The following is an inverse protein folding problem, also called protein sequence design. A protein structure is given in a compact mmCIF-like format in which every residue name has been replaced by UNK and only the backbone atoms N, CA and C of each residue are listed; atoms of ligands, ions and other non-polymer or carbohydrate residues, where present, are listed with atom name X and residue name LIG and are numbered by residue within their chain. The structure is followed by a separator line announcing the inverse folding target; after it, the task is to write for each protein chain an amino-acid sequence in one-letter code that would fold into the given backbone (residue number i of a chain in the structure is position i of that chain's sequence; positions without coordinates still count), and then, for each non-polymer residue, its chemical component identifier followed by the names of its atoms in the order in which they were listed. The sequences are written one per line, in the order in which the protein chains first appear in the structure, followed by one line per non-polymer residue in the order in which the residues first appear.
data_IF_611332458721
#
_entry.id   IF_611332458721
#
_cell.length_a   1.000
_cell.length_b   1.000
_cell.length_c   1.000
_cell.angle_alpha   90.00
_cell.angle_beta   90.00
_cell.angle_gamma   90.00
#
_symmetry.space_group_name_H-M   'P 1'
#
loop_
_entity.id
_entity.type
_entity.pdbx_description
1 polymer ?
#
# COMPACT_ATOMS: atom_id res chain seq x y z
N UNK A 1 -2.14 -1.60 -38.58
CA UNK A 1 -0.52 -1.66 -37.83
C UNK A 1 -0.19 -0.45 -37.63
N UNK A 2 0.45 -0.05 -36.43
CA UNK A 2 1.25 1.52 -36.52
C UNK A 2 1.86 1.28 -34.99
N UNK A 3 3.31 0.47 -34.90
CA UNK A 3 4.14 1.29 -34.80
C UNK A 3 4.46 2.15 -33.17
N UNK A 4 3.66 1.89 -32.09
CA UNK A 4 3.89 2.36 -30.89
C UNK A 4 4.35 1.61 -29.91
N UNK A 5 5.34 0.76 -29.69
CA UNK A 5 5.32 -0.15 -28.52
C UNK A 5 7.24 0.46 -28.20
N UNK A 6 7.43 0.56 -26.65
CA UNK A 6 8.62 0.05 -26.72
C UNK A 6 9.15 0.87 -25.16
N UNK A 7 8.53 2.34 -25.18
CA UNK A 7 9.18 3.36 -23.79
C UNK A 7 7.79 3.57 -23.08
N UNK A 8 7.19 4.19 -23.52
CA UNK A 8 6.12 4.89 -22.73
C UNK A 8 5.49 3.58 -21.55
N UNK A 9 4.66 3.01 -22.03
CA UNK A 9 4.47 2.05 -21.28
C UNK A 9 5.67 1.42 -20.15
N UNK A 10 6.38 1.44 -19.88
CA UNK A 10 7.79 0.64 -18.75
C UNK A 10 7.69 2.30 -18.02
N UNK A 11 7.77 3.36 -18.32
CA UNK A 11 8.19 4.83 -17.42
C UNK A 11 6.28 4.57 -16.63
N UNK A 12 5.48 4.52 -17.09
CA UNK A 12 4.02 4.80 -16.67
C UNK A 12 4.10 3.56 -15.72
N UNK A 13 4.37 2.33 -15.70
CA UNK A 13 4.25 0.79 -14.46
C UNK A 13 4.92 1.31 -13.88
N UNK A 14 6.34 1.67 -13.91
CA UNK A 14 7.07 1.92 -12.90
C UNK A 14 7.22 3.71 -12.05
N UNK A 15 6.21 4.51 -12.72
CA UNK A 15 5.42 5.56 -11.95
C UNK A 15 4.32 5.15 -10.86
N UNK A 16 3.36 4.67 -11.56
CA UNK A 16 2.12 3.52 -10.76
C UNK A 16 2.76 2.79 -9.93
N UNK A 17 4.04 2.28 -9.92
CA UNK A 17 4.73 1.41 -8.51
C UNK A 17 5.20 2.25 -7.98
N UNK A 18 5.66 3.26 -7.99
CA UNK A 18 6.69 4.25 -6.83
C UNK A 18 5.33 5.17 -6.09
N UNK A 19 4.17 5.28 -6.67
CA UNK A 19 3.38 5.80 -5.83
C UNK A 19 2.12 5.07 -4.97
N UNK A 20 2.03 3.44 -5.64
CA UNK A 20 1.93 2.97 -5.19
C UNK A 20 2.84 2.83 -3.92
N UNK A 21 3.89 2.46 -3.62
CA UNK A 21 4.57 2.28 -2.83
C UNK A 21 4.61 3.69 -2.03
N UNK A 22 4.54 4.63 -2.15
CA UNK A 22 4.80 5.70 -1.49
C UNK A 22 3.41 5.82 -0.50
N UNK A 23 2.40 5.49 -1.32
CA UNK A 23 1.02 5.31 -0.47
C UNK A 23 1.04 4.73 0.58
N UNK A 24 1.47 2.90 0.18
CA UNK A 24 1.90 2.01 1.49
C UNK A 24 2.53 2.33 2.41
N UNK A 25 4.04 2.98 2.57
CA UNK A 25 4.95 3.23 3.17
C UNK A 25 4.39 4.55 4.55
N UNK A 26 3.54 5.65 3.36
CA UNK A 26 2.71 6.78 4.45
C UNK A 26 1.52 6.47 5.21
N UNK A 27 0.55 4.86 4.56
CA UNK A 27 -0.06 4.51 5.34
C UNK A 27 0.10 3.38 6.64
N UNK A 28 1.68 2.91 6.26
CA UNK A 28 2.18 2.09 7.52
C UNK A 28 2.59 2.60 8.18
N UNK A 29 3.05 3.73 8.33
CA UNK A 29 4.05 4.76 9.15
C UNK A 29 2.61 5.28 9.93
N UNK A 30 1.64 5.59 9.51
CA UNK A 30 0.65 5.94 10.53
C UNK A 30 -0.34 4.95 10.93
N UNK A 31 0.08 3.82 10.47
CA UNK A 31 -0.50 2.27 11.89
C UNK A 31 0.24 2.60 12.32
N UNK A 32 1.23 2.76 12.42
CA UNK A 32 2.77 2.88 13.48
C UNK A 32 2.81 3.73 14.89
N UNK A 33 2.06 4.89 14.54
CA UNK A 33 1.82 6.16 14.62
C UNK A 33 0.68 5.60 16.05
N UNK A 34 -0.29 5.41 15.11
CA UNK A 34 -1.65 4.99 15.78
C UNK A 34 -1.23 3.67 17.06
N UNK A 35 -0.42 2.91 16.99
CA UNK A 35 0.17 1.90 17.44
C UNK A 35 0.64 2.09 18.99
N UNK A 36 1.89 3.36 18.78
CA UNK A 36 2.44 4.34 19.58
C UNK A 36 1.56 4.56 20.67
N UNK A 37 0.53 5.68 19.52
CA UNK A 37 -0.22 6.57 20.96
C UNK A 37 -1.09 5.50 21.86
N UNK A 38 -1.84 4.27 21.32
CA UNK A 38 -2.77 3.06 21.67
C UNK A 38 -1.75 2.95 22.92
N UNK A 39 -0.63 2.45 22.77
CA UNK A 39 0.17 1.71 23.60
C UNK A 39 0.63 2.89 25.22
N UNK A 40 0.27 4.35 24.65
CA UNK A 40 0.85 5.36 25.62
C UNK A 40 -0.50 5.66 26.70
N UNK A 41 -1.45 5.34 25.94
CA UNK A 41 -3.06 5.54 26.15
C UNK A 41 -3.35 7.17 26.54
N UNK A 42 -3.01 8.24 25.20
CA UNK A 42 -2.94 9.24 25.60
C UNK A 42 -2.59 9.89 23.74
N UNK A 43 -3.12 11.16 23.42
CA UNK A 43 -3.34 11.39 21.82
C UNK A 43 -2.04 12.73 22.33
N UNK A 44 -1.28 11.91 21.85
CA UNK A 44 0.00 12.84 21.41
C UNK A 44 0.96 12.95 20.34
N UNK A 45 0.52 12.11 19.20
CA UNK A 45 0.98 12.46 17.93
C UNK A 45 -0.30 12.40 17.15
N UNK A 46 -1.33 12.58 17.53
CA UNK A 46 -2.57 12.72 16.80
C UNK A 46 -2.30 13.61 15.37
N UNK A 47 -1.88 14.83 15.85
CA UNK A 47 -1.08 15.75 14.36
C UNK A 47 -0.35 15.25 13.41
N UNK A 48 0.97 14.66 13.90
CA UNK A 48 1.46 13.60 13.25
C UNK A 48 0.36 12.35 11.92
N UNK A 49 -0.12 11.56 13.24
CA UNK A 49 -1.28 10.99 11.94
C UNK A 49 -1.26 11.65 11.01
N UNK A 50 -2.34 13.04 11.79
CA UNK A 50 -3.21 13.74 10.21
C UNK A 50 -2.41 14.03 9.01
N UNK A 51 -0.80 14.38 9.62
CA UNK A 51 -0.35 14.69 8.60
C UNK A 51 -0.02 14.18 7.17
N UNK A 52 0.40 12.79 7.97
CA UNK A 52 0.44 11.36 7.26
C UNK A 52 -0.53 11.30 6.49
N UNK A 53 -1.61 11.40 6.92
CA UNK A 53 -3.55 11.42 5.76
C UNK A 53 -3.25 12.03 4.76
N UNK A 54 -3.11 13.56 5.04
CA UNK A 54 -3.19 14.30 4.32
C UNK A 54 -1.93 13.90 2.97
N UNK A 55 -0.80 13.54 3.36
CA UNK A 55 0.45 13.56 2.51
C UNK A 55 -0.21 12.07 1.66
N UNK A 56 -0.72 11.21 2.14
CA UNK A 56 -1.24 9.59 1.53
C UNK A 56 -2.62 10.14 0.80
N UNK A 57 -3.66 11.21 1.03
CA UNK A 57 -4.63 11.60 0.74
C UNK A 57 -3.79 12.41 -1.01
N UNK A 58 -3.15 13.76 -0.49
CA UNK A 58 -2.15 14.09 -2.06
C UNK A 58 -1.50 13.08 -3.00
N UNK A 59 -0.92 12.26 -2.36
CA UNK A 59 -0.27 11.23 -3.73
C UNK A 59 -1.44 9.96 -4.23
N UNK A 60 -2.77 9.91 -3.56
CA UNK A 60 -3.57 9.16 -3.67
C UNK A 60 -4.38 10.16 -5.33
N UNK A 61 -3.88 11.95 -5.02
CA UNK A 61 -4.63 12.18 -5.80
C UNK A 61 -4.01 12.38 -7.21
N UNK A 62 -2.97 12.77 -6.96
CA UNK A 62 -1.47 12.56 -8.22
C UNK A 62 -1.98 10.91 -8.99
N UNK A 63 -2.25 9.46 -8.08
CA UNK A 63 -2.08 8.38 -8.56
C UNK A 63 -3.45 8.67 -9.52
N UNK A 64 -4.93 8.85 -9.11
CA UNK A 64 -6.46 8.99 -9.82
C UNK A 64 -6.30 10.01 -11.21
N UNK A 65 -5.23 11.24 -11.14
CA UNK A 65 -5.37 12.14 -12.11
C UNK A 65 -4.04 11.38 -13.20
N UNK A 66 -2.97 10.44 -12.74
CA UNK A 66 -2.49 9.46 -13.47
C UNK A 66 -3.00 8.75 -14.61
N UNK A 67 -4.21 7.86 -13.67
CA UNK A 67 -5.23 6.97 -14.07
C UNK A 67 -6.42 7.78 -15.01
N UNK A 68 -5.82 9.31 -14.98
CA UNK A 68 -7.80 9.98 -16.01
C UNK A 68 -8.78 9.47 -14.88
N UNK A 69 -8.87 9.24 -13.68
CA UNK A 69 -10.34 9.14 -13.17
C UNK A 69 -10.89 10.37 -12.84
N UNK A 70 -11.92 11.21 -13.22
CA UNK A 70 -12.10 12.22 -12.67
C UNK A 70 -13.16 12.42 -11.66
N UNK A 71 -13.08 13.76 -10.84
CA UNK A 71 -13.45 13.87 -9.69
C UNK A 71 -14.77 14.39 -9.88
N UNK A 72 -16.22 14.26 -10.28
CA UNK A 72 -17.57 14.79 -10.62
C UNK A 72 -18.00 14.72 -8.87
N UNK A 73 -17.81 15.69 -8.03
CA UNK A 73 -17.93 16.03 -6.48
C UNK A 73 -20.08 16.10 -6.58
N UNK A 74 -20.30 15.30 -5.27
CA UNK A 74 -22.01 15.46 -4.96
C UNK A 74 -21.92 14.24 -3.56
N UNK A 75 -21.96 14.53 -3.11
CA UNK A 75 -23.13 14.08 -2.02
C UNK A 75 -22.29 12.80 -0.21
N UNK A 76 -22.51 12.76 0.52
CA UNK A 76 -22.18 12.21 2.39
C UNK A 76 -22.57 10.41 1.71
N UNK A 77 -22.13 10.12 1.04
CA UNK A 77 -21.86 8.40 0.51
C UNK A 77 -20.80 7.68 0.48
N UNK A 78 -20.44 7.17 0.82
CA UNK A 78 -19.13 6.53 0.37
C UNK A 78 -19.35 5.62 -1.20
N UNK A 79 -18.99 6.47 -2.23
CA UNK A 79 -19.13 6.04 -3.51
C UNK A 79 -18.08 4.68 -3.68
N UNK A 80 -17.87 4.04 -4.53
CA UNK A 80 -17.20 3.09 -5.47
C UNK A 80 -15.73 3.44 -5.23
N UNK A 81 -15.19 4.47 -5.42
CA UNK A 81 -14.43 5.49 -5.54
C UNK A 81 -13.46 5.15 -4.31
N UNK A 82 -13.96 5.47 -3.24
CA UNK A 82 -13.48 5.63 -1.96
C UNK A 82 -13.15 3.85 -1.74
N UNK A 83 -14.19 3.11 -1.41
CA UNK A 83 -13.68 1.75 -1.67
C UNK A 83 -12.78 1.13 -2.53
N UNK A 84 -12.58 1.45 -3.90
CA UNK A 84 -11.74 1.31 -4.70
C UNK A 84 -10.17 2.01 -3.91
N UNK A 85 -9.94 3.07 -3.37
CA UNK A 85 -8.95 3.53 -3.07
C UNK A 85 -8.47 2.64 -1.73
N UNK A 86 -9.43 2.11 -0.83
CA UNK A 86 -9.05 2.02 0.37
C UNK A 86 -8.71 0.22 -0.01
N UNK A 87 -9.30 -0.46 -0.56
CA UNK A 87 -8.55 -1.55 -1.53
C UNK A 87 -7.58 -1.77 -1.75
N UNK A 88 -7.15 -1.06 -2.90
CA UNK A 88 -5.63 -0.13 -3.48
C UNK A 88 -4.31 -0.05 -2.31
N UNK A 89 -4.66 0.82 -1.09
CA UNK A 89 -4.32 0.90 0.25
C UNK A 89 -4.16 -0.06 0.81
N UNK A 90 -4.53 -0.79 1.27
CA UNK A 90 -4.75 -1.95 2.45
C UNK A 90 -3.52 -3.03 1.60
N UNK A 91 -4.22 -3.42 0.23
CA UNK A 91 -2.97 -4.19 -0.70
C UNK A 91 -1.94 -3.69 -0.41
N UNK A 92 -1.96 -2.74 -1.15
CA UNK A 92 -0.48 -2.25 -1.01
C UNK A 92 0.45 -2.05 0.67
N UNK A 93 0.04 -1.61 1.17
CA UNK A 93 0.57 -2.15 2.72
C UNK A 93 0.83 -3.74 2.69
N UNK A 94 -0.16 -4.54 2.65
CA UNK A 94 0.51 -5.76 2.43
C UNK A 94 1.56 -6.27 1.60
N UNK A 95 1.78 -5.44 0.80
CA UNK A 95 2.90 -5.55 0.05
C UNK A 95 4.29 -5.35 0.96
N UNK A 96 4.32 -3.96 1.92
CA UNK A 96 5.37 -3.87 2.68
C UNK A 96 5.54 -4.81 3.99
N UNK A 97 4.08 -4.73 4.49
CA UNK A 97 4.47 -6.34 5.47
C UNK A 97 5.26 -7.75 4.53
N UNK A 98 4.93 -7.89 3.43
CA UNK A 98 5.39 -9.23 2.98
C UNK A 98 7.37 -8.61 3.25
N UNK A 99 7.63 -7.68 2.89
CA UNK A 99 9.19 -7.04 2.85
C UNK A 99 9.41 -7.10 4.01
N UNK A 100 9.04 -7.06 5.39
CA UNK A 100 9.18 -6.80 6.31
C UNK A 100 9.21 -8.09 6.89
N UNK A 101 8.48 -9.42 6.59
CA UNK A 101 8.56 -10.65 6.81
C UNK A 101 9.35 -11.27 6.44
N UNK A 102 9.91 -11.12 5.04
CA UNK A 102 11.21 -11.22 4.84
C UNK A 102 12.65 -10.86 5.06
N UNK A 103 12.39 -9.55 5.30
CA UNK A 103 13.71 -8.94 6.37
C UNK A 103 13.68 -9.69 7.72
N UNK A 104 12.93 -10.04 8.54
CA UNK A 104 12.59 -10.85 9.10
C UNK A 104 13.33 -12.12 9.32
N UNK A 105 12.79 -13.26 8.23
CA UNK A 105 13.08 -14.57 8.28
C UNK A 105 14.37 -14.64 7.38
N UNK A 106 15.03 -13.34 6.32
CA UNK A 106 16.50 -13.16 5.80
C UNK A 106 17.41 -13.44 7.52
N UNK A 107 17.09 -12.36 8.71
CA UNK A 107 17.63 -12.20 10.01
C UNK A 107 18.05 -13.15 10.46
N UNK A 108 16.95 -14.14 10.23
CA UNK A 108 17.04 -15.22 11.27
C UNK A 108 17.62 -16.78 10.62
N UNK A 109 17.64 -16.68 9.39
CA UNK A 109 18.59 -17.46 8.43
C UNK A 109 20.02 -17.29 8.84
N UNK A 110 20.39 -15.85 8.73
CA UNK A 110 21.94 -15.24 9.15
C UNK A 110 22.12 -16.21 10.05
N UNK A 111 21.42 -15.35 11.45
CA UNK A 111 21.72 -15.91 12.76
C UNK A 111 21.88 -17.65 13.41
N UNK A 112 20.92 -18.16 12.28
CA UNK A 112 21.01 -19.71 12.74
C UNK A 112 22.21 -20.51 11.59
N UNK A 113 21.97 -19.63 10.32
CA UNK A 113 23.70 -19.97 9.62
C UNK A 113 24.89 -20.03 10.33
N UNK A 114 25.58 -18.58 11.23
CA UNK A 114 26.11 -18.15 11.65
C UNK A 114 26.52 -18.82 13.22
N UNK A 115 25.90 -19.40 13.70
CA UNK A 115 25.45 -19.97 15.01
C UNK A 115 26.10 -21.24 14.97
N UNK A 116 26.74 -21.49 13.99
CA UNK A 116 27.29 -23.08 13.56
C UNK A 116 26.59 -24.44 13.86
N UNK A 117 24.67 -24.10 14.62
CA UNK A 117 24.47 -25.38 15.10
C UNK A 117 23.95 -25.97 13.69
N UNK A 118 24.09 -27.47 13.58
CA UNK A 118 23.58 -28.22 13.02
C UNK A 118 21.92 -28.25 12.53
N UNK A 119 21.15 -27.09 12.32
CA UNK A 119 19.62 -27.22 12.16
C UNK A 119 19.22 -26.96 10.96
N UNK A 120 19.75 -28.05 10.21
CA UNK A 120 19.55 -27.91 9.15
C UNK A 120 17.97 -27.77 8.57
N UNK A 121 17.46 -28.33 9.73
CA UNK A 121 15.72 -28.59 9.31
C UNK A 121 15.45 -27.04 9.62
N UNK A 122 15.79 -26.09 10.52
CA UNK A 122 15.30 -24.93 10.72
C UNK A 122 15.80 -24.14 9.25
N UNK A 123 17.10 -24.18 9.32
CA UNK A 123 17.10 -23.18 7.96
C UNK A 123 16.72 -23.66 6.90
N UNK A 124 16.31 -24.72 6.47
CA UNK A 124 15.14 -25.45 5.65
C UNK A 124 13.64 -24.54 5.68
N UNK A 125 13.42 -24.54 6.76
CA UNK A 125 12.16 -24.18 6.95
C UNK A 125 12.02 -22.42 6.60
N UNK A 126 13.10 -21.97 7.06
CA UNK A 126 13.50 -20.42 7.15
C UNK A 126 13.12 -19.94 5.78
N UNK A 127 14.44 -21.15 4.64
CA UNK A 127 13.96 -20.65 3.44
C UNK A 127 12.82 -20.89 2.75
N UNK A 128 12.00 -21.74 2.89
CA UNK A 128 10.92 -22.26 2.68
C UNK A 128 9.65 -21.62 2.43
N UNK A 129 9.79 -20.85 3.93
CA UNK A 129 8.70 -19.50 4.09
C UNK A 129 9.47 -18.56 3.65
N UNK A 130 10.38 -18.09 3.17
CA UNK A 130 10.77 -17.20 2.57
C UNK A 130 10.80 -17.17 1.07
N UNK A 131 10.55 -18.56 0.47
CA UNK A 131 9.86 -18.62 -1.05
C UNK A 131 8.39 -18.17 -1.30
N UNK A 132 8.00 -18.61 0.34
CA UNK A 132 6.39 -18.71 0.06
C UNK A 132 5.44 -16.64 0.30
N UNK A 133 6.88 -16.57 1.42
CA UNK A 133 6.17 -14.50 1.28
C UNK A 133 6.97 -14.50 -0.61
N UNK A 134 7.37 -14.92 -0.56
CA UNK A 134 8.14 -13.98 -2.30
C UNK A 134 7.15 -14.19 -3.08
N UNK A 135 6.39 -15.26 -3.37
CA UNK A 135 5.45 -15.86 -3.95
C UNK A 135 4.42 -14.78 -3.44
N UNK A 136 3.54 -14.69 -2.21
CA UNK A 136 2.58 -14.02 -1.96
C UNK A 136 2.65 -12.40 -2.64
N UNK A 137 3.90 -11.74 -2.14
CA UNK A 137 4.54 -10.23 -2.33
C UNK A 137 4.25 -10.53 -4.16
N UNK A 138 4.97 -11.52 -4.82
CA UNK A 138 5.34 -11.40 -5.64
C UNK A 138 3.32 -11.13 -6.91
N UNK A 139 2.21 -12.15 -5.93
CA UNK A 139 0.99 -11.90 -6.53
C UNK A 139 -0.09 -10.95 -6.05
N UNK A 140 0.34 -10.47 -4.82
CA UNK A 140 0.18 -8.73 -4.33
C UNK A 140 0.12 -7.50 -5.03
N UNK A 141 1.67 -8.04 -5.82
CA UNK A 141 2.16 -6.98 -7.26
C UNK A 141 1.19 -6.61 -8.31
N UNK A 142 1.05 -7.99 -8.33
CA UNK A 142 0.32 -8.62 -9.99
C UNK A 142 -0.83 -8.45 -10.17
N UNK A 143 -1.47 -8.36 -8.66
CA UNK A 143 -2.74 -7.96 -8.26
C UNK A 143 -3.35 -6.35 -8.32
N UNK A 144 -1.92 -5.67 -8.03
CA UNK A 144 -2.12 -4.17 -7.32
C UNK A 144 -2.41 -3.66 -9.00
N UNK A 145 -1.12 -4.46 -9.82
CA UNK A 145 -1.02 -3.79 -11.41
C UNK A 145 -2.57 -4.15 -12.18
N UNK A 146 -2.59 -5.15 -11.64
CA UNK A 146 -4.30 -5.57 -12.77
C UNK A 146 -5.34 -4.34 -11.99
N UNK A 147 -5.37 -4.25 -10.83
CA UNK A 147 -6.45 -3.43 -9.98
C UNK A 147 -6.26 -1.78 -10.54
N UNK A 148 -4.66 -1.55 -10.89
CA UNK A 148 -4.88 0.08 -11.74
C UNK A 148 -5.10 -0.19 -12.88
N UNK A 149 -4.63 -1.16 -13.83
CA UNK A 149 -5.29 -0.69 -15.11
C UNK A 149 -6.90 -1.71 -15.55
N UNK A 150 -6.75 -2.19 -14.65
CA UNK A 150 -8.37 -2.48 -15.31
C UNK A 150 -9.22 -2.13 -14.19
N UNK A 151 -9.27 -1.74 -13.05
CA UNK A 151 -9.97 -1.31 -12.11
C UNK A 151 -10.62 -0.35 -12.86
N UNK A 152 -10.12 1.24 -13.29
CA UNK A 152 -10.76 2.30 -13.71
C UNK A 152 -12.21 2.16 -15.08
N UNK A 153 -11.97 0.92 -15.44
CA UNK A 153 -12.39 0.38 -16.68
C UNK A 153 -13.88 -0.41 -15.92
N UNK A 154 -13.47 -1.06 -15.17
CA UNK A 154 -14.49 -1.96 -14.54
C UNK A 154 -15.63 -1.31 -13.00
N UNK A 155 -15.01 -0.49 -12.86
CA UNK A 155 -15.63 -0.06 -11.37
C UNK A 155 -15.75 1.40 -11.60
N UNK A 156 -17.28 2.22 -11.71
CA UNK A 156 -17.56 3.18 -12.03
C UNK A 156 -17.06 4.16 -11.09
N UNK A 157 -16.00 4.70 -11.18
CA UNK A 157 -15.34 5.69 -10.32
C UNK A 157 -15.41 7.50 -10.78
N UNK A 158 -16.76 7.54 -11.23
CA UNK A 158 -17.24 8.61 -11.63
C UNK A 158 -17.95 9.43 -10.69
N UNK A 159 -17.93 8.72 -9.31
CA UNK A 159 -18.39 9.73 -8.69
C UNK A 159 -18.21 9.33 -7.33
N UNK A 160 -17.76 10.47 -6.47
CA UNK A 160 -17.09 10.70 -5.19
C UNK A 160 -15.70 11.15 -5.14
N UNK A 161 -15.52 11.72 -3.90
CA UNK A 161 -13.96 12.35 -4.16
C UNK A 161 -13.41 11.12 -2.91
N UNK A 162 -11.80 11.15 -2.98
CA UNK A 162 -11.32 9.83 -2.88
C UNK A 162 -11.30 9.93 -1.25
N UNK A 163 -11.77 9.93 0.16
CA UNK A 163 -12.09 9.63 1.30
C UNK A 163 -11.56 8.24 1.74
N UNK A 164 -11.36 8.13 2.46
CA UNK A 164 -10.56 7.04 3.59
C UNK A 164 -11.29 7.41 4.73
N UNK A 165 -12.17 6.18 5.27
CA UNK A 165 -12.52 5.95 7.13
C UNK A 165 -11.48 6.72 7.85
N UNK A 166 -10.19 7.10 7.82
CA UNK A 166 -9.73 7.75 8.73
C UNK A 166 -9.45 8.80 8.64
N UNK A 167 -10.02 9.27 7.54
CA UNK A 167 -9.93 10.62 6.86
C UNK A 167 -11.02 11.91 7.26
N UNK A 168 -12.58 10.72 7.76
CA UNK A 168 -13.47 11.28 8.95
C UNK A 168 -13.04 11.92 10.25
N UNK A 169 -11.90 11.41 10.39
CA UNK A 169 -11.47 12.09 11.46
C UNK A 169 -10.28 13.31 11.55
N UNK A 170 -10.66 14.00 10.54
CA UNK A 170 -9.67 15.35 10.15
C UNK A 170 -10.98 16.24 9.87
N UNK A 171 -12.49 16.38 10.64
CA UNK A 171 -13.05 17.11 10.72
C UNK A 171 -13.82 17.33 11.90
N UNK A 172 -13.42 16.67 12.46
CA UNK A 172 -13.89 17.45 13.62
C UNK A 172 -13.62 18.98 14.30
N UNK A 173 -12.53 19.36 13.47
CA UNK A 173 -11.91 20.79 14.30
C UNK A 173 -12.55 22.28 13.48
N UNK A 174 -13.48 21.86 13.02
CA UNK A 174 -14.43 23.17 13.12
C UNK A 174 -15.68 23.84 13.75
#
# INVERSE_FOLDING_TARGET
MDGRTGSGGVWEEALLEELIYAIAHIAHAEQHLLEIETLQGKPTVLDLVNSLRSCRKDIGDVLFSTLQVTNESGGEFRGKAESFWCVLKHVSMALIHCDEIAEKLIRRLIESGISGASNTDKLKTYASDLLEVYKVRKALRDTIIKLLKEGPYNIDLTSTTVRCREDLCLEEDH
#
